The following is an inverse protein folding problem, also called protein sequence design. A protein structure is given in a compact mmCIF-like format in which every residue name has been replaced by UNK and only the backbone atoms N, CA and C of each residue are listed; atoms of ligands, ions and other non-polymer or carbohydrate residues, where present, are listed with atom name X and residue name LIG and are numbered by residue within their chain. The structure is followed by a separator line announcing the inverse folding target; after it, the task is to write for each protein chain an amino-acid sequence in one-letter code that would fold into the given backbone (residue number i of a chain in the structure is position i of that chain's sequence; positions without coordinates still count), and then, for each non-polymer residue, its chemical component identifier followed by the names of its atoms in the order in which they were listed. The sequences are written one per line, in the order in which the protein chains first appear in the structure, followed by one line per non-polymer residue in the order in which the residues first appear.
data_IF_667289423974
#
_entry.id   IF_667289423974
#
_cell.length_a   1.000
_cell.length_b   1.000
_cell.length_c   1.000
_cell.angle_alpha   90.00
_cell.angle_beta   90.00
_cell.angle_gamma   90.00
#
_symmetry.space_group_name_H-M   'P 1'
#
loop_
_entity.id
_entity.type
_entity.pdbx_description
1 polymer ?
#
# COMPACT_ATOMS: atom_id res chain seq x y z
N UNK A 1 -23.26 -19.49 -10.87
CA UNK A 1 -23.28 -18.51 -9.78
C UNK A 1 -22.34 -19.14 -8.58
N UNK A 2 -22.84 -20.75 -7.91
CA UNK A 2 -22.14 -20.80 -6.64
C UNK A 2 -20.54 -21.66 -6.84
N UNK A 3 -20.47 -22.23 -7.77
CA UNK A 3 -18.97 -22.05 -8.49
C UNK A 3 -18.14 -21.27 -8.13
N UNK A 4 -18.59 -19.76 -8.87
CA UNK A 4 -17.79 -18.66 -8.95
C UNK A 4 -17.68 -17.99 -7.62
N UNK A 5 -18.76 -18.33 -6.82
CA UNK A 5 -18.75 -17.79 -5.22
C UNK A 5 -17.41 -18.31 -4.52
N UNK A 6 -17.65 -19.42 -4.79
CA UNK A 6 -16.38 -21.12 -4.14
C UNK A 6 -15.21 -20.27 -4.88
N UNK A 7 -14.79 -20.52 -5.79
CA UNK A 7 -13.93 -19.63 -6.22
C UNK A 7 -13.16 -18.16 -5.67
N UNK A 8 -13.81 -17.07 -5.66
CA UNK A 8 -13.76 -15.92 -4.97
C UNK A 8 -13.11 -16.09 -3.38
N UNK A 9 -14.07 -17.36 -2.64
CA UNK A 9 -13.63 -17.28 -1.50
C UNK A 9 -12.43 -17.79 -0.91
N UNK A 10 -12.15 -19.01 -2.18
CA UNK A 10 -10.66 -19.71 -1.99
C UNK A 10 -9.64 -18.79 -2.66
N UNK A 11 -9.93 -17.92 -3.31
CA UNK A 11 -9.20 -16.92 -3.65
C UNK A 11 -8.89 -15.84 -2.62
N UNK A 12 -9.43 -14.98 -1.60
CA UNK A 12 -9.81 -14.43 -0.95
C UNK A 12 -8.74 -15.24 0.42
N UNK A 13 -9.44 -16.11 0.77
CA UNK A 13 -8.39 -16.72 1.77
C UNK A 13 -7.13 -17.21 1.59
N UNK A 14 -6.65 -17.42 0.40
CA UNK A 14 -5.64 -17.41 -0.04
C UNK A 14 -4.59 -16.27 0.09
N UNK A 15 -5.20 -15.59 -0.72
CA UNK A 15 -4.47 -13.58 -1.19
C UNK A 15 -4.38 -13.14 0.01
N UNK A 16 -5.22 -13.38 1.42
CA UNK A 16 -5.28 -12.65 2.44
C UNK A 16 -3.40 -13.01 3.25
N UNK A 17 -4.19 -14.61 3.27
CA UNK A 17 -2.79 -14.96 3.88
C UNK A 17 -1.29 -15.03 3.53
N UNK A 18 -1.26 -14.73 1.91
CA UNK A 18 -0.36 -14.10 1.15
C UNK A 18 0.63 -12.62 1.18
N UNK A 19 -0.63 -11.46 1.14
CA UNK A 19 -0.56 -10.33 1.66
C UNK A 19 -0.15 -10.02 3.28
N UNK A 20 -0.91 -11.12 3.88
CA UNK A 20 -0.30 -10.65 4.91
C UNK A 20 1.54 -11.31 5.65
N UNK A 21 1.91 -12.07 5.35
CA UNK A 21 3.55 -12.12 5.49
C UNK A 21 4.21 -11.28 4.54
N UNK A 22 4.21 -10.36 3.94
CA UNK A 22 5.17 -9.50 4.01
C UNK A 22 4.72 -8.26 4.56
N UNK A 23 3.20 -7.89 4.94
CA UNK A 23 2.94 -6.85 5.89
C UNK A 23 3.64 -7.06 7.26
N UNK A 24 3.57 -8.35 7.57
CA UNK A 24 3.99 -8.79 9.39
C UNK A 24 5.84 -8.63 9.23
N UNK A 25 5.89 -9.00 8.05
CA UNK A 25 7.83 -8.66 7.91
C UNK A 25 8.06 -7.23 7.89
N UNK A 26 7.33 -6.71 6.91
CA UNK A 26 7.83 -4.93 7.35
C UNK A 26 7.30 -4.42 8.69
N UNK A 27 6.17 -4.93 9.53
CA UNK A 27 6.42 -4.35 10.78
C UNK A 27 7.28 -5.14 11.96
N UNK A 28 7.56 -6.22 11.82
CA UNK A 28 9.04 -6.43 11.85
C UNK A 28 10.41 -6.07 11.97
N UNK A 29 10.10 -5.57 10.39
CA UNK A 29 11.67 -4.53 10.37
C UNK A 29 11.41 -3.85 11.65
N UNK A 30 10.57 -3.05 11.13
CA UNK A 30 10.41 -1.85 11.80
C UNK A 30 10.47 -1.45 13.24
N UNK A 31 9.85 -2.54 13.89
CA UNK A 31 9.87 -3.06 15.41
C UNK A 31 11.42 -3.62 15.67
N UNK A 32 12.36 -3.91 14.76
CA UNK A 32 13.61 -4.37 15.15
C UNK A 32 13.97 -6.03 15.72
N UNK A 33 12.41 -6.61 15.17
CA UNK A 33 11.88 -8.16 15.89
C UNK A 33 12.60 -9.06 14.51
N UNK A 34 13.39 -9.67 14.65
CA UNK A 34 14.16 -10.91 13.74
C UNK A 34 12.87 -12.10 13.63
N UNK A 35 12.47 -12.91 12.69
CA UNK A 35 11.95 -13.58 12.72
C UNK A 35 12.15 -15.39 13.38
N UNK A 36 13.16 -15.17 13.07
CA UNK A 36 14.40 -16.62 13.73
C UNK A 36 14.53 -16.46 14.87
N UNK A 37 14.45 -15.73 16.06
CA UNK A 37 14.56 -15.47 17.30
C UNK A 37 12.90 -15.41 18.03
N UNK A 38 12.03 -15.35 17.71
CA UNK A 38 10.86 -14.30 17.70
C UNK A 38 10.10 -15.68 18.66
N UNK A 39 9.09 -15.79 19.55
CA UNK A 39 8.86 -17.23 20.52
C UNK A 39 7.67 -16.80 19.59
N UNK A 40 7.37 -18.57 19.08
CA UNK A 40 5.69 -18.56 18.82
C UNK A 40 4.67 -17.46 19.21
N UNK A 41 4.29 -17.92 20.65
CA UNK A 41 3.64 -16.77 21.01
C UNK A 41 3.25 -15.36 20.96
N UNK A 42 4.42 -14.50 20.24
CA UNK A 42 4.67 -13.13 20.40
C UNK A 42 4.47 -13.07 19.00
N UNK A 43 4.76 -13.93 17.56
CA UNK A 43 4.07 -14.15 16.53
C UNK A 43 2.47 -13.99 16.46
N UNK A 44 2.34 -15.06 16.97
CA UNK A 44 0.55 -15.43 16.91
C UNK A 44 -0.06 -14.71 17.73
N UNK A 45 0.20 -14.04 18.34
CA UNK A 45 -0.60 -12.42 19.05
C UNK A 45 -0.39 -11.42 17.84
N UNK A 46 0.67 -11.14 17.42
CA UNK A 46 0.80 -9.88 16.36
C UNK A 46 0.25 -10.28 15.61
N UNK A 47 -0.26 -11.59 14.69
CA UNK A 47 -0.84 -12.11 13.81
C UNK A 47 -2.46 -12.01 13.67
N UNK A 48 -2.50 -12.39 15.27
CA UNK A 48 -3.68 -12.83 15.20
C UNK A 48 -4.46 -10.86 15.47
N UNK A 49 -3.57 -10.05 16.39
CA UNK A 49 -4.30 -8.73 15.95
C UNK A 49 -4.50 -8.11 14.97
N UNK A 50 -3.23 -8.29 13.99
CA UNK A 50 -3.48 -7.81 12.43
C UNK A 50 -4.42 -8.21 11.69
N UNK A 51 -5.12 -9.97 11.86
CA UNK A 51 -6.42 -10.40 11.12
C UNK A 51 -7.61 -9.60 12.06
N UNK A 52 -7.59 -9.51 13.44
CA UNK A 52 -8.58 -8.84 13.72
C UNK A 52 -9.18 -7.47 13.76
N UNK A 53 -7.82 -6.79 13.22
CA UNK A 53 -8.43 -5.34 13.25
C UNK A 53 -8.71 -5.52 11.44
N UNK A 54 -8.01 -6.07 10.63
CA UNK A 54 -8.38 -6.02 8.89
C UNK A 54 -10.11 -6.96 9.24
N UNK A 55 -10.49 -7.77 10.20
CA UNK A 55 -12.20 -8.18 10.27
C UNK A 55 -12.84 -7.00 10.62
N UNK A 56 -12.31 -6.42 11.35
CA UNK A 56 -13.15 -5.14 12.04
C UNK A 56 -13.15 -4.20 10.86
N UNK A 57 -12.38 -3.87 10.15
CA UNK A 57 -12.18 -2.79 8.91
C UNK A 57 -13.31 -3.45 8.03
N UNK A 58 -13.15 -4.33 7.78
CA UNK A 58 -13.88 -5.47 6.70
C UNK A 58 -15.85 -5.00 7.12
N UNK A 59 -16.00 -5.19 8.54
CA UNK A 59 -17.03 -4.94 9.38
C UNK A 59 -17.42 -3.30 9.47
N UNK A 60 -17.03 -2.78 9.91
CA UNK A 60 -17.29 -0.96 9.75
C UNK A 60 -17.19 -0.30 8.40
N UNK A 61 -16.55 -1.00 7.33
CA UNK A 61 -16.79 -0.39 6.15
C UNK A 61 -17.15 -1.34 4.57
N UNK A 62 -18.35 -1.21 4.64
CA UNK A 62 -18.80 -2.21 3.42
C UNK A 62 -18.93 -2.14 2.38
N UNK A 63 -18.34 -0.90 1.76
CA UNK A 63 -18.01 -0.44 0.30
C UNK A 63 -16.74 -0.71 -0.02
N UNK A 64 -16.59 -1.47 -1.00
CA UNK A 64 -14.98 -1.79 -1.40
C UNK A 64 -14.47 -0.93 -2.42
N UNK A 65 -15.18 -0.23 -2.84
CA UNK A 65 -14.70 1.11 -4.15
C UNK A 65 -14.42 2.22 -2.96
N UNK A 66 -14.44 2.58 -1.28
CA UNK A 66 -13.66 3.06 -0.70
C UNK A 66 -12.31 2.98 -0.07
N UNK A 67 -12.24 1.57 0.24
CA UNK A 67 -11.37 1.16 0.91
C UNK A 67 -10.36 1.26 -0.31
N UNK A 68 -10.47 0.43 -1.53
CA UNK A 68 -9.84 0.54 -2.99
C UNK A 68 -9.33 1.49 -3.19
N UNK A 69 -9.93 2.77 -3.03
CA UNK A 69 -10.14 4.33 -3.86
C UNK A 69 -8.65 4.80 -2.84
N UNK A 70 -8.58 4.84 -1.31
CA UNK A 70 -8.03 5.18 -0.45
C UNK A 70 -6.79 4.48 -0.48
N UNK A 71 -6.63 3.46 -0.25
CA UNK A 71 -5.66 2.27 -0.59
C UNK A 71 -4.68 2.81 -2.02
N UNK A 72 -5.78 2.40 -2.87
CA UNK A 72 -4.90 3.12 -4.11
C UNK A 72 -4.15 4.34 -4.03
N UNK A 73 -4.76 5.34 -3.99
CA UNK A 73 -4.30 6.62 -4.00
C UNK A 73 -3.03 6.85 -3.13
N UNK A 74 -3.36 6.46 -1.76
CA UNK A 74 -1.91 6.82 -0.86
C UNK A 74 -1.05 5.86 -1.44
N UNK A 75 -1.41 4.41 -1.87
CA UNK A 75 -0.14 3.35 -1.71
C UNK A 75 0.59 3.41 -3.32
N UNK A 76 -0.64 3.65 -3.96
CA UNK A 76 -0.05 3.77 -5.70
C UNK A 76 0.66 5.12 -6.00
N UNK A 77 -0.29 6.16 -4.92
CA UNK A 77 0.77 8.09 -5.51
C UNK A 77 2.33 7.99 -4.71
N UNK A 78 2.05 7.53 -3.46
CA UNK A 78 3.77 7.56 -2.73
C UNK A 78 4.51 6.75 -3.28
N UNK A 79 4.22 4.86 -3.62
CA UNK A 79 4.95 3.80 -3.73
C UNK A 79 5.48 3.92 -5.33
N UNK A 80 4.13 4.25 -6.62
CA UNK A 80 4.17 3.88 -7.63
C UNK A 80 4.98 5.24 -8.33
N UNK A 81 4.68 6.42 -7.51
CA UNK A 81 4.87 7.53 -8.45
C UNK A 81 5.92 8.58 -7.54
N UNK A 82 5.81 8.76 -6.48
CA UNK A 82 6.62 9.76 -5.73
C UNK A 82 7.56 9.27 -5.34
N UNK A 83 7.88 7.96 -4.74
CA UNK A 83 8.98 7.36 -4.25
C UNK A 83 10.35 7.08 -6.16
N UNK A 84 9.61 6.68 -6.94
CA UNK A 84 10.71 6.28 -7.99
C UNK A 84 11.00 8.17 -8.76
N UNK A 85 10.56 8.78 -8.15
CA UNK A 85 11.01 10.39 -9.07
C UNK A 85 12.09 10.79 -7.84
N UNK A 86 11.82 10.27 -6.45
CA UNK A 86 12.59 10.96 -5.60
C UNK A 86 14.21 10.21 -5.57
N UNK A 87 13.84 8.64 -6.05
CA UNK A 87 15.30 8.47 -5.75
C UNK A 87 15.72 8.66 -7.67
N UNK A 88 15.22 8.88 -8.37
CA UNK A 88 16.08 9.23 -9.43
C UNK A 88 16.59 10.46 -9.51
N UNK A 89 16.24 11.78 -8.66
CA UNK A 89 16.02 13.18 -8.18
C UNK A 89 17.52 13.02 -7.26
N UNK A 90 17.44 11.99 -6.13
CA UNK A 90 18.37 11.95 -5.29
C UNK A 90 19.83 10.94 -5.10
N UNK A 91 19.60 9.88 -6.40
CA UNK A 91 20.52 8.63 -6.24
C UNK A 91 21.59 9.07 -7.38
N UNK A 92 21.41 10.01 -8.40
CA UNK A 92 22.36 10.39 -9.29
C UNK A 92 23.00 11.87 -9.49
N UNK A 93 24.04 11.95 -9.94
CA UNK A 93 24.62 13.67 -10.43
C UNK A 93 23.38 14.38 -11.01
N UNK A 94 22.90 14.67 -10.22
CA UNK A 94 21.38 15.56 -10.62
C UNK A 94 21.66 16.81 -11.52
N UNK A 95 22.48 16.83 -12.44
CA UNK A 95 22.73 18.09 -13.49
C UNK A 95 21.68 18.09 -14.88
N UNK A 96 21.44 19.10 -15.02
CA UNK A 96 20.37 19.04 -16.41
C UNK A 96 20.92 19.05 -17.71
N UNK A 97 22.45 19.32 -17.66
CA UNK A 97 23.60 18.36 -18.74
C UNK A 97 23.81 16.98 -19.06
N UNK A 98 23.58 16.23 -17.56
CA UNK A 98 23.54 14.90 -17.48
C UNK A 98 22.52 13.92 -17.73
N UNK A 99 21.54 14.50 -17.49
CA UNK A 99 20.11 13.25 -17.29
C UNK A 99 18.88 13.72 -18.73
N UNK A 100 19.51 15.21 -19.15
CA UNK A 100 18.67 15.62 -19.92
C UNK A 100 16.80 16.19 -19.94
N UNK A 101 16.94 17.12 -20.56
CA UNK A 101 15.39 18.13 -20.12
C UNK A 101 14.57 17.46 -20.38
N UNK A 102 13.87 16.19 -21.27
CA UNK A 102 13.09 15.10 -21.01
C UNK A 102 13.07 14.75 -20.33
N UNK A 103 13.87 14.24 -19.39
CA UNK A 103 13.85 13.05 -18.16
C UNK A 103 14.06 14.14 -16.77
N UNK A 104 14.42 15.18 -16.94
CA UNK A 104 14.21 16.29 -16.25
C UNK A 104 12.74 16.69 -15.98
N UNK A 105 12.77 17.07 -16.93
CA UNK A 105 11.00 17.13 -17.05
C UNK A 105 10.04 16.15 -16.37
N UNK A 106 9.80 14.98 -17.03
CA UNK A 106 9.36 13.77 -16.67
C UNK A 106 9.30 13.33 -15.18
N UNK A 107 10.68 13.45 -14.80
CA UNK A 107 10.45 13.36 -13.27
C UNK A 107 9.66 14.16 -12.20
N UNK A 108 9.83 15.49 -13.05
CA UNK A 108 8.55 16.13 -12.19
C UNK A 108 7.47 16.46 -12.27
N UNK A 109 7.17 15.80 -13.12
CA UNK A 109 5.78 15.76 -13.45
C UNK A 109 5.47 14.36 -12.67
N UNK A 110 5.91 13.08 -12.76
CA UNK A 110 5.84 11.93 -12.08
C UNK A 110 5.63 12.45 -10.41
N UNK A 111 6.19 13.26 -10.05
CA UNK A 111 6.47 13.95 -8.60
C UNK A 111 5.34 14.75 -8.49
N UNK A 112 4.70 16.17 -9.49
CA UNK A 112 3.67 16.38 -8.84
C UNK A 112 2.21 15.19 -9.13
N UNK A 113 2.09 15.08 -10.30
CA UNK A 113 1.13 13.80 -10.60
C UNK A 113 1.13 12.75 -9.26
N UNK A 114 1.85 12.22 -8.61
CA UNK A 114 1.86 11.53 -7.18
C UNK A 114 1.15 12.01 -6.23
N UNK A 115 1.62 13.41 -6.12
CA UNK A 115 1.60 14.02 -5.08
C UNK A 115 -0.22 14.51 -5.14
N UNK A 116 -0.58 14.55 -6.32
CA UNK A 116 -1.93 14.83 -6.71
C UNK A 116 -2.84 14.20 -6.20
N UNK A 117 -2.05 12.54 -7.01
CA UNK A 117 -2.68 11.27 -6.43
C UNK A 117 -3.24 11.49 -5.38
N UNK A 118 -2.14 11.16 -4.42
CA UNK A 118 -2.53 10.95 -3.13
C UNK A 118 -3.44 11.89 -2.48
N UNK A 119 -3.03 13.78 -2.80
CA UNK A 119 -4.10 14.87 -1.73
C UNK A 119 -5.72 14.38 -2.25
N UNK A 120 -6.07 14.04 -4.01
CA UNK A 120 -7.01 14.31 -4.31
C UNK A 120 -8.06 12.99 -4.48
N UNK A 121 -7.33 11.53 -4.00
CA UNK A 121 -7.54 10.27 -4.56
C UNK A 121 -8.24 10.41 -3.11
N UNK A 122 -7.11 10.51 -1.82
CA UNK A 122 -7.58 10.47 -0.39
C UNK A 122 -9.15 11.11 -0.06
N UNK A 123 -8.51 12.67 -0.51
CA UNK A 123 -10.09 13.27 -0.69
C UNK A 123 -11.12 12.75 -1.06
N UNK A 124 -10.83 12.52 -2.11
CA UNK A 124 -12.16 12.22 -2.82
C UNK A 124 -12.57 10.32 -2.38
N UNK A 125 -12.08 9.25 -1.59
CA UNK A 125 -12.06 8.63 -0.86
C UNK A 125 -12.85 8.72 0.46
N UNK A 126 -12.60 9.97 0.92
CA UNK A 126 -13.39 10.27 2.21
C UNK A 126 -14.43 10.71 2.05
N UNK A 127 -14.22 11.56 0.95
CA UNK A 127 -15.94 12.31 0.55
C UNK A 127 -16.91 11.53 0.86
N UNK A 128 -16.82 9.95 -0.19
CA UNK A 128 -17.72 9.15 -0.40
C UNK A 128 -18.25 8.30 0.40
N UNK A 129 -16.79 8.39 1.99
CA UNK A 129 -17.74 7.65 3.30
C UNK A 129 -18.30 8.56 4.14
N UNK A 130 -18.18 10.06 4.09
CA UNK A 130 -19.34 10.99 5.18
C UNK A 130 -20.30 11.78 3.96
N UNK A 131 -20.01 12.09 2.68
CA UNK A 131 -21.17 12.75 1.66
C UNK A 131 -22.21 12.30 1.27
#
# INVERSE_FOLDING_TARGET
MAIAYAGIVFKLCVGFALCMQPARNCCYYIIGWDLETLPVWKNCLFCGVMALCALLLGLFIPVLNTVFGLLGSFCGGILGFSLPALYRMYCGNWSLATVGVANYVCTYLLLIAGVIAVVFGTGASLYGVFG
#
